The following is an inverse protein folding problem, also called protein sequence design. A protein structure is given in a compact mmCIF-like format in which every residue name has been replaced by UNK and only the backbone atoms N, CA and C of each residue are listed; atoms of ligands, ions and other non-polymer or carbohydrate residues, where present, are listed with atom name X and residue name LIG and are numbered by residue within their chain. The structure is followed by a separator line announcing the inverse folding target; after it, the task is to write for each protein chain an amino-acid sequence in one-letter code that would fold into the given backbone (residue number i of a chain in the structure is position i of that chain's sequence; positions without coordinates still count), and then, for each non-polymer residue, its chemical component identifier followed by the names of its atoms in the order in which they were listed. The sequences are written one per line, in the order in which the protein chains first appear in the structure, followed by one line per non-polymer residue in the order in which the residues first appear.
data_IF_925979721895
#
_entry.id   IF_925979721895
#
_cell.length_a   1.000
_cell.length_b   1.000
_cell.length_c   1.000
_cell.angle_alpha   90.00
_cell.angle_beta   90.00
_cell.angle_gamma   90.00
#
_symmetry.space_group_name_H-M   'P 1'
#
loop_
_entity.id
_entity.type
_entity.pdbx_description
1 polymer ?
#
# COMPACT_ATOMS: atom_id res chain seq x y z
N UNK A 1 -73.35 -34.55 -19.94
CA UNK A 1 -73.93 -33.08 -19.89
C UNK A 1 -73.33 -32.44 -18.31
N UNK A 2 -72.38 -32.04 -17.85
CA UNK A 2 -71.83 -31.33 -17.05
C UNK A 2 -70.25 -31.27 -16.95
N UNK A 3 -69.93 -29.59 -17.18
CA UNK A 3 -68.88 -29.66 -17.53
C UNK A 3 -68.02 -29.47 -16.47
N UNK A 4 -66.61 -30.08 -16.14
CA UNK A 4 -65.37 -29.75 -15.52
C UNK A 4 -64.95 -28.87 -15.99
N UNK A 5 -64.68 -27.79 -15.06
CA UNK A 5 -64.00 -26.52 -14.84
C UNK A 5 -62.74 -26.75 -14.21
N UNK A 6 -61.65 -26.05 -15.33
CA UNK A 6 -60.72 -26.28 -14.64
C UNK A 6 -60.17 -24.96 -13.70
N UNK A 7 -60.07 -25.25 -12.55
CA UNK A 7 -59.53 -23.92 -11.91
C UNK A 7 -58.12 -23.49 -12.07
N UNK A 8 -57.99 -22.84 -12.92
CA UNK A 8 -56.41 -21.95 -13.08
C UNK A 8 -56.41 -21.33 -12.15
N UNK A 9 -55.82 -21.72 -11.01
CA UNK A 9 -54.96 -20.11 -9.59
C UNK A 9 -53.49 -19.89 -10.64
N UNK A 10 -53.63 -18.37 -11.12
CA UNK A 10 -52.72 -17.43 -11.01
C UNK A 10 -51.99 -17.01 -9.86
N UNK A 11 -51.04 -17.03 -9.34
CA UNK A 11 -50.03 -15.90 -8.37
C UNK A 11 -50.26 -14.65 -8.86
N UNK A 12 -51.20 -14.33 -8.33
CA UNK A 12 -50.86 -12.45 -7.61
C UNK A 12 -49.67 -12.28 -7.46
N UNK A 13 -48.50 -11.81 -8.05
CA UNK A 13 -47.36 -10.75 -7.53
C UNK A 13 -48.25 -9.93 -6.90
N UNK A 14 -48.25 -9.40 -5.56
CA UNK A 14 -48.19 -8.26 -4.95
C UNK A 14 -46.87 -7.99 -4.96
N UNK A 15 -47.47 -6.56 -5.45
CA UNK A 15 -46.16 -5.80 -5.37
C UNK A 15 -45.83 -5.35 -3.41
N UNK A 16 -45.11 -5.69 -3.11
CA UNK A 16 -45.03 -4.69 -1.89
C UNK A 16 -44.32 -3.61 -2.19
N UNK A 17 -45.74 -2.47 -2.13
CA UNK A 17 -44.67 -1.20 -2.52
C UNK A 17 -45.14 -0.25 -1.38
N UNK A 18 -44.45 -0.23 -0.45
CA UNK A 18 -44.30 0.88 0.63
C UNK A 18 -43.09 1.02 1.82
N UNK A 19 -41.83 1.21 1.15
CA UNK A 19 -40.74 1.77 2.19
C UNK A 19 -41.13 3.47 2.06
N UNK A 20 -42.03 4.07 2.54
CA UNK A 20 -41.58 5.15 2.33
C UNK A 20 -40.07 6.05 3.57
N UNK A 21 -39.83 7.03 2.26
CA UNK A 21 -38.37 7.43 2.36
C UNK A 21 -37.70 8.30 3.88
N UNK A 22 -39.32 8.46 4.79
CA UNK A 22 -39.18 9.21 5.96
C UNK A 22 -38.89 8.32 6.78
N UNK A 23 -38.92 6.37 6.76
CA UNK A 23 -38.46 5.76 7.68
C UNK A 23 -37.47 4.76 7.68
N UNK A 24 -36.57 5.32 6.95
CA UNK A 24 -34.99 5.46 7.10
C UNK A 24 -34.42 5.93 8.54
N UNK A 25 -34.48 4.31 9.17
CA UNK A 25 -33.85 4.80 10.26
C UNK A 25 -32.25 5.39 10.23
N UNK A 26 -31.94 6.67 10.89
CA UNK A 26 -31.07 7.13 10.98
C UNK A 26 -30.36 6.27 12.07
N UNK A 27 -29.15 6.11 11.40
CA UNK A 27 -28.54 4.87 12.38
C UNK A 27 -28.56 5.71 13.73
N UNK A 28 -28.55 4.82 14.76
CA UNK A 28 -28.05 5.03 15.90
C UNK A 28 -26.65 6.38 16.33
N UNK A 29 -27.18 7.52 16.45
CA UNK A 29 -25.95 8.32 17.16
C UNK A 29 -25.34 7.78 18.38
N UNK A 30 -24.46 6.80 18.42
CA UNK A 30 -23.82 6.24 19.69
C UNK A 30 -23.17 7.66 20.79
N UNK A 31 -23.89 7.83 22.01
CA UNK A 31 -23.89 8.81 22.31
C UNK A 31 -22.57 8.79 23.11
N UNK A 32 -21.45 8.06 23.17
CA UNK A 32 -20.23 8.43 23.64
C UNK A 32 -19.08 8.80 22.93
N UNK A 33 -18.60 10.13 22.94
CA UNK A 33 -17.42 10.45 22.33
C UNK A 33 -16.24 10.71 23.22
N UNK A 34 -15.79 9.02 23.57
CA UNK A 34 -15.09 9.49 24.64
C UNK A 34 -14.09 8.09 24.33
N UNK A 35 -13.82 7.37 22.82
CA UNK A 35 -12.62 7.20 21.95
C UNK A 35 -12.46 8.12 21.15
N UNK A 36 -11.53 8.53 21.62
CA UNK A 36 -10.79 9.69 20.01
C UNK A 36 -10.76 8.88 18.78
N UNK A 37 -11.40 9.35 17.77
CA UNK A 37 -11.84 8.90 16.77
C UNK A 37 -10.68 8.82 15.65
N UNK A 38 -11.01 7.41 15.23
CA UNK A 38 -10.15 6.91 13.73
C UNK A 38 -10.04 8.54 13.09
N UNK A 39 -8.36 9.19 12.48
CA UNK A 39 -8.61 9.85 11.64
C UNK A 39 -7.78 9.53 9.86
N UNK A 40 -8.92 9.56 9.51
CA UNK A 40 -9.01 9.05 7.63
C UNK A 40 -8.60 10.90 6.94
N UNK A 41 -7.12 10.37 6.26
CA UNK A 41 -6.95 11.73 5.60
C UNK A 41 -6.71 10.93 4.63
N UNK A 42 -7.12 11.34 2.86
CA UNK A 42 -6.68 11.55 1.72
C UNK A 42 -5.23 11.66 1.42
N UNK A 43 -5.02 11.36 0.16
CA UNK A 43 -3.58 11.07 -0.43
C UNK A 43 -4.16 11.31 -2.07
N UNK A 44 -3.90 12.65 -2.64
CA UNK A 44 -3.66 12.72 -3.72
C UNK A 44 -2.37 12.73 -4.74
N UNK A 45 -2.53 12.22 -5.40
CA UNK A 45 -1.45 11.82 -6.82
C UNK A 45 -1.48 12.90 -7.19
N UNK A 46 -0.41 13.55 -7.87
CA UNK A 46 0.33 14.39 -8.53
C UNK A 46 0.80 13.86 -10.04
N UNK A 47 0.55 14.69 -11.07
CA UNK A 47 1.23 14.11 -12.46
C UNK A 47 2.56 13.60 -12.80
N UNK A 48 3.26 13.72 -11.87
CA UNK A 48 4.61 13.66 -11.52
C UNK A 48 4.68 12.65 -10.87
N UNK A 49 3.95 11.81 -10.04
CA UNK A 49 3.53 10.52 -9.32
C UNK A 49 4.16 10.81 -7.95
N UNK A 50 3.82 11.80 -7.40
CA UNK A 50 4.09 12.38 -5.89
C UNK A 50 2.67 12.32 -5.31
N UNK A 51 2.65 11.82 -4.03
CA UNK A 51 1.30 11.58 -2.82
C UNK A 51 1.65 13.22 -2.26
N UNK A 52 0.50 13.74 -1.86
CA UNK A 52 0.59 15.11 -1.28
C UNK A 52 -0.58 14.66 -0.25
N UNK A 53 -0.73 15.73 0.32
CA UNK A 53 -2.28 15.52 1.94
C UNK A 53 -2.68 17.05 1.61
N UNK A 54 -3.62 17.09 2.28
CA UNK A 54 -4.28 18.28 2.26
C UNK A 54 -3.64 19.03 3.87
N UNK A 55 -3.27 20.35 3.70
CA UNK A 55 -2.51 20.79 5.09
C UNK A 55 -4.03 21.18 5.96
N UNK A 56 -3.64 21.33 7.27
CA UNK A 56 -4.61 20.92 8.24
C UNK A 56 -4.75 22.20 9.00
N UNK A 57 -3.50 23.44 8.76
CA UNK A 57 -3.69 24.42 9.55
C UNK A 57 -4.93 25.28 9.06
N UNK A 58 -5.55 25.31 9.78
CA UNK A 58 -7.34 26.09 9.47
C UNK A 58 -7.17 27.73 9.33
N UNK A 59 -6.24 27.96 8.21
CA UNK A 59 -6.37 29.09 7.59
C UNK A 59 -6.08 29.28 6.30
N UNK A 60 -7.48 28.93 5.55
CA UNK A 60 -7.44 29.60 3.43
C UNK A 60 -6.78 29.77 2.88
N UNK A 61 -5.02 29.04 2.88
CA UNK A 61 -4.42 29.06 2.17
C UNK A 61 -3.72 27.32 2.13
N UNK A 62 -4.48 26.49 1.55
CA UNK A 62 -4.24 25.24 1.33
C UNK A 62 -3.24 25.06 0.04
N UNK A 63 -1.53 25.08 0.87
CA UNK A 63 -0.92 24.35 -0.07
C UNK A 63 -0.67 23.42 0.21
N UNK A 64 -0.98 21.93 -0.82
CA UNK A 64 -1.17 20.76 -0.34
C UNK A 64 0.72 20.21 -0.01
N UNK A 65 0.83 19.62 1.12
CA UNK A 65 2.19 19.07 1.86
C UNK A 65 2.46 17.72 1.19
N UNK A 66 4.12 17.70 0.49
CA UNK A 66 4.38 15.94 -0.63
C UNK A 66 4.72 15.58 0.86
N UNK A 67 4.04 14.23 0.30
CA UNK A 67 3.99 13.24 1.57
C UNK A 67 5.73 12.83 1.60
N UNK A 68 6.10 13.22 2.67
CA UNK A 68 7.26 13.53 2.90
C UNK A 68 8.19 12.07 3.47
N UNK A 69 9.16 12.34 4.21
CA UNK A 69 9.76 10.93 4.94
C UNK A 69 8.95 10.61 5.81
N UNK A 70 8.79 9.39 6.13
CA UNK A 70 8.41 8.60 7.59
C UNK A 70 8.33 9.30 8.54
N UNK A 71 9.75 10.28 8.44
CA UNK A 71 9.99 10.70 10.01
C UNK A 71 8.71 12.05 10.41
N UNK A 72 8.18 12.36 8.96
CA UNK A 72 7.53 13.74 8.90
C UNK A 72 6.26 13.17 9.64
N UNK A 73 5.50 12.05 8.48
CA UNK A 73 4.09 11.39 9.68
C UNK A 73 4.23 11.43 11.34
N UNK A 74 5.61 11.24 12.11
CA UNK A 74 5.70 11.24 12.91
C UNK A 74 5.11 12.61 13.67
N UNK A 75 5.58 13.45 13.11
CA UNK A 75 5.42 15.21 13.39
C UNK A 75 3.50 14.93 13.42
N UNK A 76 3.33 14.74 12.39
CA UNK A 76 1.61 15.01 12.15
C UNK A 76 0.94 13.98 13.30
N UNK A 77 1.14 12.83 13.44
CA UNK A 77 0.99 11.26 13.77
C UNK A 77 1.53 11.29 15.70
N UNK A 78 2.16 12.82 16.14
CA UNK A 78 2.58 12.74 17.58
C UNK A 78 1.14 11.98 18.48
N UNK A 79 0.32 12.56 18.22
CA UNK A 79 -0.81 12.28 19.35
C UNK A 79 -1.53 10.29 19.23
N UNK A 80 -0.92 9.48 17.73
CA UNK A 80 -1.76 8.71 17.60
C UNK A 80 -0.40 7.58 17.51
N UNK A 81 -0.61 6.01 17.51
CA UNK A 81 0.33 5.11 17.84
C UNK A 81 0.53 4.47 16.56
N UNK A 82 -0.33 4.41 15.61
CA UNK A 82 -0.26 3.76 14.38
C UNK A 82 -0.91 4.33 13.43
N UNK A 83 -0.19 3.93 12.21
CA UNK A 83 -0.56 5.07 11.52
C UNK A 83 -1.16 3.83 9.87
N UNK A 84 -2.01 3.42 9.34
CA UNK A 84 -2.18 2.69 8.23
C UNK A 84 -2.48 3.50 6.92
N UNK A 85 -1.60 2.67 6.32
CA UNK A 85 -1.25 3.63 4.38
C UNK A 85 -2.01 2.39 3.87
N UNK A 86 -2.69 3.19 3.32
CA UNK A 86 -3.51 2.23 1.62
C UNK A 86 -3.17 3.05 0.22
N UNK A 87 -2.15 2.53 -0.14
CA UNK A 87 -2.04 3.12 -1.93
C UNK A 87 -2.62 2.16 -2.53
N UNK A 88 -4.00 2.52 -3.56
CA UNK A 88 -4.56 1.47 -4.54
C UNK A 88 -3.62 1.19 -5.59
N UNK A 89 -3.98 -0.18 -6.36
CA UNK A 89 -3.78 -0.48 -7.59
C UNK A 89 -4.64 0.34 -8.91
N UNK A 90 -5.46 1.03 -8.36
CA UNK A 90 -6.09 2.05 -9.33
C UNK A 90 -5.73 3.37 -9.20
N UNK A 91 -4.76 4.00 -9.97
CA UNK A 91 -4.25 5.39 -9.97
C UNK A 91 -5.55 6.07 -9.63
N UNK A 92 -6.75 6.17 -10.36
CA UNK A 92 -8.01 7.06 -10.23
C UNK A 92 -8.80 7.18 -8.97
N UNK A 93 -8.36 6.44 -7.95
CA UNK A 93 -8.39 6.14 -6.70
C UNK A 93 -7.58 6.67 -5.67
N UNK A 94 -7.72 8.00 -4.96
CA UNK A 94 -7.19 8.30 -4.07
C UNK A 94 -6.38 7.56 -2.81
N UNK A 95 -5.19 7.33 -2.76
CA UNK A 95 -4.74 7.06 -1.45
C UNK A 95 -5.29 7.10 -0.16
N UNK A 96 -4.93 6.39 1.17
CA UNK A 96 -5.68 7.06 2.35
C UNK A 96 -4.40 6.94 3.84
N UNK A 97 -4.63 7.53 4.00
CA UNK A 97 -3.59 7.40 5.76
C UNK A 97 -5.07 7.40 6.66
N UNK A 98 -4.69 6.37 7.77
CA UNK A 98 -5.62 6.03 8.90
C UNK A 98 -4.44 6.12 10.21
N UNK A 99 -5.34 7.43 10.85
CA UNK A 99 -3.98 7.45 11.87
C UNK A 99 -5.32 6.95 13.37
N UNK A 100 -4.45 5.95 14.34
CA UNK A 100 -5.25 4.97 14.77
C UNK A 100 -4.21 5.17 16.48
N UNK A 101 -5.52 5.75 17.32
CA UNK A 101 -5.15 6.04 18.49
C UNK A 101 -4.64 4.75 19.66
N UNK A 102 -3.81 4.21 20.12
CA UNK A 102 -3.76 3.20 21.09
C UNK A 102 -3.22 3.94 22.53
N UNK A 103 -4.52 3.67 23.23
CA UNK A 103 -4.11 4.05 24.70
C UNK A 103 -3.53 3.39 25.51
N UNK A 104 -2.37 3.24 26.09
CA UNK A 104 -1.69 2.70 26.93
C UNK A 104 -2.15 2.44 28.29
N UNK A 105 -3.13 2.63 29.16
CA UNK A 105 -3.85 2.68 29.98
C UNK A 105 -5.41 2.02 30.02
N UNK A 106 -5.53 1.75 29.12
CA UNK A 106 -7.23 0.62 29.04
C UNK A 106 -6.88 -0.21 28.97
N UNK A 107 -7.39 -1.20 29.95
CA UNK A 107 -7.68 -2.50 29.40
C UNK A 107 -8.84 -2.64 28.47
N UNK A 108 -9.06 -4.17 27.97
CA UNK A 108 -9.57 -4.51 26.45
C UNK A 108 -10.79 -4.16 27.13
N UNK A 109 -11.80 -2.79 26.53
CA UNK A 109 -12.62 -2.57 26.03
C UNK A 109 -13.07 -2.75 24.86
N UNK A 110 -13.75 -4.06 23.81
CA UNK A 110 -13.78 -4.16 23.13
C UNK A 110 -14.38 -2.56 21.90
N UNK A 111 -13.39 -2.48 21.59
CA UNK A 111 -13.45 -0.65 21.34
C UNK A 111 -12.63 -1.07 19.55
N UNK A 112 -12.58 -1.88 18.47
CA UNK A 112 -12.38 -1.46 17.56
C UNK A 112 -10.58 -1.48 17.41
N UNK A 113 -10.12 -2.35 18.03
CA UNK A 113 -8.95 -2.65 17.02
C UNK A 113 -8.20 -2.06 15.79
N UNK A 114 -7.26 -1.38 15.41
CA UNK A 114 -7.46 -1.37 14.20
C UNK A 114 -7.25 -2.89 13.34
N UNK A 115 -8.37 -2.60 12.59
CA UNK A 115 -8.53 -3.88 12.45
C UNK A 115 -7.87 -4.17 10.91
N UNK A 116 -6.69 -4.72 11.23
CA UNK A 116 -5.37 -5.09 10.19
C UNK A 116 -6.21 -6.12 9.71
N UNK A 117 -6.38 -6.00 8.37
CA UNK A 117 -7.17 -7.54 7.40
C UNK A 117 -6.63 -7.89 7.32
N UNK A 118 -5.40 -8.06 7.11
CA UNK A 118 -4.00 -8.83 6.20
C UNK A 118 -3.01 -9.70 7.28
N UNK A 119 -2.55 -10.78 6.70
CA UNK A 119 -1.71 -10.94 7.69
C UNK A 119 0.03 -9.92 7.12
N UNK A 120 0.03 -9.59 8.43
CA UNK A 120 1.26 -8.58 8.57
C UNK A 120 2.18 -9.64 8.38
N UNK A 121 3.48 -9.08 7.58
CA UNK A 121 4.77 -8.82 7.84
C UNK A 121 6.09 -8.29 8.62
N UNK A 122 6.28 -8.57 9.60
CA UNK A 122 6.60 -7.43 10.70
C UNK A 122 8.14 -6.96 10.38
N UNK A 123 8.54 -5.99 10.57
CA UNK A 123 10.34 -6.00 10.41
C UNK A 123 10.46 -4.74 12.01
N UNK A 124 11.04 -5.04 12.95
CA UNK A 124 11.14 -4.34 13.94
C UNK A 124 12.33 -3.67 13.31
N UNK A 125 12.19 -1.98 13.61
CA UNK A 125 13.33 -0.98 13.59
C UNK A 125 14.17 -1.31 14.47
N UNK A 126 15.80 -1.09 14.40
CA UNK A 126 16.42 -0.86 15.71
C UNK A 126 16.81 0.21 15.86
N UNK A 127 16.27 1.24 15.00
CA UNK A 127 16.82 2.81 15.10
C UNK A 127 14.77 3.38 15.35
N UNK A 128 15.51 4.42 16.06
CA UNK A 128 14.22 5.36 16.15
C UNK A 128 13.56 5.85 14.87
N UNK A 129 14.23 6.01 13.91
CA UNK A 129 13.77 6.26 12.67
C UNK A 129 13.06 4.98 11.78
N UNK A 130 11.67 4.39 11.80
CA UNK A 130 11.31 4.21 10.86
C UNK A 130 11.53 4.00 9.87
N UNK A 131 12.03 3.11 8.73
CA UNK A 131 11.91 2.90 7.43
C UNK A 131 13.53 3.47 6.64
N UNK A 132 14.82 3.48 7.64
CA UNK A 132 15.25 4.49 7.49
C UNK A 132 16.51 3.30 6.99
N UNK A 133 16.29 1.92 7.70
CA UNK A 133 17.29 0.73 7.50
C UNK A 133 16.60 -0.35 7.50
N UNK A 134 15.10 -1.08 6.90
CA UNK A 134 15.03 -2.12 6.97
C UNK A 134 15.92 -3.16 6.44
N UNK A 135 16.37 -4.35 7.64
CA UNK A 135 17.35 -5.19 7.57
C UNK A 135 16.48 -6.31 6.34
N UNK A 136 17.23 -6.46 5.29
CA UNK A 136 17.18 -7.63 4.39
C UNK A 136 17.99 -8.80 4.48
N UNK A 137 17.63 -10.02 4.13
CA UNK A 137 18.26 -10.87 3.73
C UNK A 137 18.74 -11.21 2.21
N UNK A 138 17.69 -10.90 1.47
CA UNK A 138 18.32 -11.71 0.29
C UNK A 138 16.68 -10.07 -1.02
N UNK A 139 17.83 -10.12 -1.56
CA UNK A 139 16.28 -9.60 -3.06
C UNK A 139 16.73 -9.93 -4.43
N UNK A 140 15.28 -10.49 -4.73
CA UNK A 140 15.35 -11.31 -5.93
C UNK A 140 14.12 -11.09 -7.10
N UNK A 141 14.34 -12.21 -8.34
CA UNK A 141 13.37 -12.10 -8.95
C UNK A 141 12.70 -13.50 -9.10
N UNK A 142 11.34 -13.39 -9.19
CA UNK A 142 11.02 -14.93 -9.37
C UNK A 142 9.69 -15.05 -10.53
N UNK A 143 10.00 -15.93 -11.22
CA UNK A 143 9.28 -16.08 -11.96
C UNK A 143 9.39 -17.96 -12.72
N UNK A 144 8.25 -18.57 -12.45
CA UNK A 144 8.38 -20.34 -12.63
C UNK A 144 10.27 -20.55 -11.71
N UNK A 145 11.20 -19.85 -11.22
CA UNK A 145 12.06 -20.10 -10.55
C UNK A 145 12.27 -18.89 -10.14
N UNK A 146 13.82 -18.42 -9.18
CA UNK A 146 14.28 -17.56 -7.99
C UNK A 146 15.31 -17.46 -8.56
N UNK A 147 15.68 -16.14 -8.66
CA UNK A 147 17.33 -15.67 -9.06
C UNK A 147 17.30 -14.54 -7.57
N UNK A 148 17.76 -14.87 -6.96
CA UNK A 148 18.77 -14.18 -5.57
C UNK A 148 20.00 -13.88 -5.48
N UNK A 149 20.27 -12.59 -4.82
CA UNK A 149 21.39 -11.93 -4.61
C UNK A 149 21.29 -11.82 -2.30
N UNK A 150 22.10 -11.82 -2.36
CA UNK A 150 22.31 -10.88 -0.71
C UNK A 150 21.88 -9.44 -0.68
N UNK A 151 21.27 -9.38 0.18
CA UNK A 151 20.68 -8.23 0.28
C UNK A 151 20.76 -7.17 2.01
N UNK A 152 21.72 -6.46 2.58
CA UNK A 152 22.03 -6.29 3.88
C UNK A 152 20.85 -5.38 4.53
N UNK A 153 20.22 -4.46 3.98
CA UNK A 153 19.14 -3.55 4.22
C UNK A 153 18.52 -3.31 2.85
N UNK A 154 17.07 -2.15 3.24
CA UNK A 154 16.64 -1.30 2.29
C UNK A 154 15.89 0.00 2.89
N UNK A 155 16.36 0.85 2.16
CA UNK A 155 15.35 1.98 2.49
C UNK A 155 14.04 2.70 2.17
N UNK A 156 13.22 3.00 3.19
CA UNK A 156 11.51 3.28 2.71
C UNK A 156 11.72 4.66 2.62
N UNK A 157 11.02 4.92 1.08
CA UNK A 157 10.98 6.19 0.63
C UNK A 157 10.13 6.46 0.46
N UNK A 158 8.86 6.77 0.91
CA UNK A 158 7.41 6.89 0.11
C UNK A 158 7.21 8.59 -0.34
N UNK A 159 8.30 9.25 -1.27
CA UNK A 159 8.48 10.76 -1.60
C UNK A 159 8.91 10.14 -3.24
N UNK A 160 9.12 9.08 -3.35
CA UNK A 160 9.58 8.47 -5.07
C UNK A 160 8.60 7.18 -5.47
N UNK A 161 8.16 7.19 -6.55
CA UNK A 161 7.57 5.85 -6.61
C UNK A 161 8.55 4.73 -7.70
N UNK A 162 9.51 5.25 -7.42
CA UNK A 162 10.29 4.07 -7.75
C UNK A 162 10.98 2.92 -6.67
N UNK A 163 11.12 2.03 -7.26
CA UNK A 163 11.93 0.62 -6.72
C UNK A 163 13.45 0.78 -6.94
N UNK A 164 14.24 0.58 -6.35
CA UNK A 164 15.30 0.93 -6.85
C UNK A 164 16.32 -0.60 -6.36
N UNK A 165 16.81 -1.23 -6.74
CA UNK A 165 17.42 -2.36 -6.94
C UNK A 165 18.77 -2.44 -7.82
N UNK A 166 19.54 -3.85 -7.10
CA UNK A 166 20.94 -3.61 -7.66
C UNK A 166 21.09 -4.25 -8.92
N UNK A 167 21.99 -3.77 -9.62
CA UNK A 167 22.46 -4.05 -11.35
C UNK A 167 22.15 -5.27 -11.42
N UNK A 168 21.97 -6.27 -10.72
CA UNK A 168 21.95 -8.05 -11.28
C UNK A 168 20.97 -7.93 -11.68
N UNK A 169 19.64 -7.59 -10.42
CA UNK A 169 18.16 -7.63 -10.43
C UNK A 169 17.49 -6.96 -11.12
N UNK A 170 18.41 -5.40 -11.29
CA UNK A 170 17.47 -4.44 -12.75
C UNK A 170 17.82 -5.18 -14.04
N UNK A 171 19.02 -5.74 -14.42
CA UNK A 171 18.99 -6.45 -15.75
C UNK A 171 18.58 -7.30 -16.10
N UNK A 172 17.87 -8.45 -15.06
CA UNK A 172 16.82 -9.26 -14.94
C UNK A 172 15.64 -8.29 -15.54
N UNK A 173 15.21 -7.95 -14.97
CA UNK A 173 13.99 -7.05 -14.80
C UNK A 173 14.18 -6.43 -16.53
N UNK A 174 14.98 -5.83 -16.90
CA UNK A 174 15.66 -5.05 -18.19
C UNK A 174 15.16 -5.98 -19.42
N UNK A 175 15.98 -7.17 -19.09
CA UNK A 175 15.93 -8.29 -19.82
C UNK A 175 14.19 -8.57 -20.27
N UNK A 176 13.70 -9.23 -19.08
CA UNK A 176 12.13 -9.70 -19.08
C UNK A 176 11.44 -8.63 -19.81
N UNK A 177 11.19 -7.40 -19.22
CA UNK A 177 10.50 -6.54 -19.62
C UNK A 177 10.50 -5.60 -21.17
N UNK A 178 11.86 -5.74 -21.47
CA UNK A 178 12.67 -4.97 -22.90
C UNK A 178 12.06 -3.25 -23.00
N UNK A 179 12.22 -2.70 -21.68
CA UNK A 179 11.64 -1.48 -21.67
C UNK A 179 12.30 -0.28 -22.79
N UNK A 180 11.18 0.69 -23.23
CA UNK A 180 11.93 1.45 -23.75
C UNK A 180 12.27 2.84 -23.41
N UNK A 181 13.57 3.48 -24.05
CA UNK A 181 13.55 4.50 -23.44
C UNK A 181 12.75 5.43 -24.21
N UNK A 182 11.81 6.62 -23.27
CA UNK A 182 11.25 7.78 -23.97
C UNK A 182 12.65 8.59 -24.14
N UNK A 183 12.70 9.42 -25.68
CA UNK A 183 13.38 10.09 -25.75
C UNK A 183 12.24 11.64 -25.70
N UNK A 184 12.63 12.48 -24.58
CA UNK A 184 11.97 13.92 -24.42
C UNK A 184 11.26 14.00 -23.43
N UNK A 185 11.27 15.15 -22.15
CA UNK A 185 10.94 15.95 -21.36
C UNK A 185 10.99 14.70 -20.32
N UNK A 186 10.24 13.93 -20.05
CA UNK A 186 11.41 13.07 -18.73
C UNK A 186 12.31 12.07 -18.82
N UNK A 187 13.10 12.48 -18.51
CA UNK A 187 14.59 12.00 -18.91
C UNK A 187 14.80 10.82 -17.80
N UNK A 188 13.76 9.91 -17.57
CA UNK A 188 14.29 8.43 -16.75
C UNK A 188 13.00 7.71 -16.69
N UNK A 189 11.49 8.34 -17.76
CA UNK A 189 10.49 6.92 -17.86
C UNK A 189 10.91 6.21 -18.33
N UNK A 190 10.92 5.02 -18.14
CA UNK A 190 11.07 3.58 -18.72
C UNK A 190 9.59 2.77 -19.12
N UNK A 191 9.56 3.23 -20.17
CA UNK A 191 8.24 2.64 -20.67
C UNK A 191 7.74 1.17 -20.84
N UNK A 192 7.36 0.58 -21.02
CA UNK A 192 7.25 -0.92 -21.08
C UNK A 192 5.53 -1.13 -21.79
N UNK A 193 5.50 -2.29 -22.48
CA UNK A 193 4.29 -2.70 -23.09
C UNK A 193 3.20 -3.22 -22.17
N UNK A 194 1.92 -2.73 -21.88
CA UNK A 194 1.13 -3.01 -21.01
C UNK A 194 0.83 -4.40 -20.99
N UNK A 195 0.91 -4.66 -22.44
CA UNK A 195 0.19 -6.32 -23.11
C UNK A 195 1.44 -7.09 -22.03
N UNK A 196 2.18 -6.87 -21.83
CA UNK A 196 3.54 -7.99 -20.85
C UNK A 196 3.75 -7.89 -19.46
N UNK A 197 2.89 -6.76 -19.33
CA UNK A 197 2.57 -6.81 -17.70
C UNK A 197 2.43 -8.78 -17.14
N UNK A 198 2.09 -9.10 -17.66
CA UNK A 198 1.60 -11.06 -17.12
C UNK A 198 2.52 -11.55 -17.26
N UNK A 199 3.64 -11.27 -17.55
CA UNK A 199 5.01 -12.38 -18.18
C UNK A 199 5.89 -11.39 -17.21
N UNK A 200 6.36 -10.58 -16.66
CA UNK A 200 6.98 -9.67 -15.79
C UNK A 200 6.79 -10.63 -14.73
N UNK A 201 8.69 -10.53 -13.94
CA UNK A 201 8.94 -11.65 -12.45
C UNK A 201 8.14 -10.63 -11.24
N UNK A 202 7.80 -11.51 -10.38
CA UNK A 202 7.72 -10.77 -9.01
C UNK A 202 9.02 -10.34 -8.60
N UNK A 203 9.29 -9.02 -8.22
CA UNK A 203 10.26 -8.91 -7.16
C UNK A 203 10.07 -9.30 -5.41
N UNK A 204 10.72 -9.78 -5.05
CA UNK A 204 11.10 -10.73 -3.83
C UNK A 204 12.36 -10.07 -2.85
N UNK A 205 11.45 -9.40 -1.54
CA UNK A 205 12.72 -9.18 -1.00
C UNK A 205 12.48 -10.18 0.39
N UNK A 206 13.54 -10.80 0.87
CA UNK A 206 13.67 -11.31 1.68
C UNK A 206 13.53 -11.07 3.54
N UNK A 207 13.10 -10.23 3.83
CA UNK A 207 12.52 -9.63 5.22
C UNK A 207 13.56 -10.42 6.14
N UNK A 208 14.38 -9.93 7.04
CA UNK A 208 15.06 -10.49 8.08
C UNK A 208 14.69 -9.07 9.15
N UNK A 209 13.67 -10.73 10.32
CA UNK A 209 13.36 -10.63 11.28
C UNK A 209 14.64 -10.48 12.53
N UNK A 210 15.37 -9.29 13.14
CA UNK A 210 16.27 -9.51 14.45
C UNK A 210 17.57 -9.72 13.43
N UNK A 211 17.98 -9.54 12.19
CA UNK A 211 19.60 -9.83 11.65
C UNK A 211 20.46 -10.75 12.70
N UNK A 212 19.29 -11.65 13.39
CA UNK A 212 20.16 -13.37 13.81
C UNK A 212 19.75 -14.09 12.29
N UNK A 213 20.68 -14.51 11.86
CA UNK A 213 20.95 -15.46 10.81
C UNK A 213 19.61 -16.73 11.11
N UNK A 214 18.24 -17.24 10.85
CA UNK A 214 17.31 -17.74 11.80
C UNK A 214 17.98 -19.34 10.82
N UNK A 215 18.95 -19.80 10.74
CA UNK A 215 19.76 -21.20 10.59
C UNK A 215 18.56 -22.22 9.95
N UNK A 216 17.26 -22.06 10.55
CA UNK A 216 16.37 -22.92 10.66
C UNK A 216 15.07 -22.41 10.63
N UNK A 217 14.62 -21.23 10.39
CA UNK A 217 13.28 -20.76 10.01
C UNK A 217 12.43 -21.26 9.01
N UNK A 218 11.90 -22.15 9.22
CA UNK A 218 11.08 -22.51 7.91
C UNK A 218 10.34 -21.59 7.35
N UNK A 219 10.34 -20.75 7.71
CA UNK A 219 9.21 -19.42 7.31
C UNK A 219 10.38 -18.15 7.44
N UNK A 220 10.71 -17.85 6.19
CA UNK A 220 11.38 -16.40 6.08
C UNK A 220 10.70 -15.38 5.58
N UNK A 221 9.82 -13.92 6.36
CA UNK A 221 8.98 -13.48 5.80
C UNK A 221 9.30 -12.82 4.58
N UNK A 222 8.35 -13.16 3.65
CA UNK A 222 9.19 -12.13 2.26
C UNK A 222 8.39 -10.81 1.84
N UNK A 223 8.63 -10.00 1.53
CA UNK A 223 7.72 -9.15 0.91
C UNK A 223 7.90 -9.11 -1.10
N UNK A 224 7.15 -9.52 -1.39
CA UNK A 224 7.05 -9.78 -2.85
C UNK A 224 6.09 -9.14 -3.43
N UNK A 225 7.09 -7.82 -4.33
CA UNK A 225 6.39 -6.72 -4.86
C UNK A 225 6.17 -7.72 -6.54
N UNK A 226 4.86 -7.30 -6.79
CA UNK A 226 4.18 -7.95 -7.91
C UNK A 226 4.22 -7.13 -9.36
N UNK A 227 4.37 -7.47 -10.63
CA UNK A 227 3.87 -6.23 -11.64
C UNK A 227 3.05 -5.28 -11.45
N UNK A 228 1.66 -5.53 -11.29
CA UNK A 228 0.91 -4.76 -11.07
C UNK A 228 0.82 -3.67 -9.96
N UNK A 229 2.16 -3.60 -9.02
CA UNK A 229 2.81 -3.17 -8.18
C UNK A 229 3.55 -1.99 -8.65
N UNK A 230 4.49 -2.39 -9.61
CA UNK A 230 5.85 -1.54 -9.86
C UNK A 230 5.90 -1.02 -11.53
N UNK A 231 3.96 -1.35 -11.92
CA UNK A 231 4.01 -1.27 -13.52
C UNK A 231 2.81 -0.79 -13.58
N UNK A 232 2.82 0.53 -14.15
CA UNK A 232 1.40 1.45 -13.89
C UNK A 232 0.98 2.06 -15.05
N UNK A 233 0.01 2.26 -15.25
CA UNK A 233 -0.92 2.34 -16.49
C UNK A 233 -0.84 3.86 -16.64
N UNK A 234 -0.27 5.40 -17.26
CA UNK A 234 -0.77 6.43 -17.07
C UNK A 234 -1.72 7.16 -17.41
N UNK A 235 -2.68 8.32 -17.53
CA UNK A 235 -3.41 8.87 -18.02
C UNK A 235 -3.49 8.56 -19.66
N UNK A 236 -2.24 8.40 -20.22
CA UNK A 236 -2.09 8.70 -21.31
C UNK A 236 -2.43 7.02 -22.24
N UNK A 237 -2.11 6.42 -21.37
CA UNK A 237 -2.42 4.81 -21.48
C UNK A 237 -0.77 4.41 -21.97
N UNK A 238 0.07 4.78 -21.14
CA UNK A 238 1.74 4.19 -21.15
C UNK A 238 1.95 3.50 -20.30
N UNK A 239 3.01 2.40 -20.37
CA UNK A 239 2.86 1.72 -18.71
C UNK A 239 4.36 2.15 -18.56
N UNK A 240 4.49 2.56 -17.47
CA UNK A 240 5.65 3.24 -16.78
C UNK A 240 6.16 2.13 -16.02
N UNK A 241 7.40 1.60 -16.02
CA UNK A 241 7.76 1.02 -14.82
C UNK A 241 8.58 1.48 -14.24
N UNK A 242 7.81 1.36 -12.92
CA UNK A 242 8.31 1.77 -11.57
C UNK A 242 9.42 1.43 -10.85
N UNK A 243 10.75 1.09 -11.62
CA UNK A 243 12.12 -0.04 -10.71
C UNK A 243 13.22 1.14 -11.46
N UNK A 244 14.27 0.65 -10.87
CA UNK A 244 15.09 1.50 -11.26
C UNK A 244 16.58 1.06 -11.02
N UNK A 245 17.69 1.10 -11.27
CA UNK A 245 19.08 0.89 -10.78
C UNK A 245 19.59 1.59 -9.47
N UNK A 246 19.77 0.40 -8.61
CA UNK A 246 20.16 0.90 -7.24
C UNK A 246 21.31 1.98 -7.23
N UNK A 247 22.58 1.86 -8.32
CA UNK A 247 23.53 2.63 -8.58
C UNK A 247 22.88 3.59 -9.43
N UNK A 248 22.19 4.23 -9.84
CA UNK A 248 22.00 5.41 -10.63
C UNK A 248 21.09 6.69 -9.12
N UNK A 249 20.63 5.72 -8.08
CA UNK A 249 20.98 6.90 -6.91
C UNK A 249 22.60 7.27 -6.49
N UNK A 250 22.71 7.80 -5.87
CA UNK A 250 24.17 8.63 -5.31
C UNK A 250 24.70 7.55 -4.01
N UNK A 251 23.84 7.14 -3.53
CA UNK A 251 24.53 5.55 -2.41
C UNK A 251 24.05 4.47 -3.01
N UNK A 252 24.28 4.10 -3.85
CA UNK A 252 23.76 2.76 -4.23
C UNK A 252 22.63 1.84 -3.77
N UNK A 253 21.73 2.42 -2.78
CA UNK A 253 20.77 1.73 -1.80
C UNK A 253 19.99 0.92 -2.32
N UNK A 254 19.38 -0.17 -2.19
CA UNK A 254 18.10 -0.47 -2.45
C UNK A 254 17.18 0.73 -1.38
N UNK A 255 16.27 1.21 -2.31
CA UNK A 255 15.09 1.43 -1.73
C UNK A 255 13.71 1.47 -2.22
N UNK A 256 12.90 1.38 -1.18
CA UNK A 256 11.46 0.86 -1.93
C UNK A 256 10.62 1.91 -1.48
N UNK A 257 10.72 2.44 -2.83
CA UNK A 257 9.10 3.42 -2.95
C UNK A 257 8.00 3.06 -2.60
N UNK A 258 6.68 4.37 -2.85
CA UNK A 258 5.64 3.71 -2.30
C UNK A 258 4.85 2.65 -3.63
N UNK A 259 5.63 1.98 -4.65
CA UNK A 259 5.40 1.23 -5.40
C UNK A 259 5.31 0.06 -4.45
N UNK A 260 6.15 -0.43 -3.76
CA UNK A 260 6.10 -1.81 -3.06
C UNK A 260 5.41 -1.76 -2.13
N UNK A 261 4.84 -0.53 -1.53
CA UNK A 261 3.36 -0.66 -0.83
C UNK A 261 2.23 -0.77 -1.30
N UNK A 262 2.10 -0.22 -2.96
CA UNK A 262 1.01 -0.26 -3.54
C UNK A 262 0.10 -1.47 -3.58
N UNK A 263 -1.22 -1.44 -3.33
CA UNK A 263 -2.27 -2.49 -3.09
C UNK A 263 -2.46 -3.75 -2.08
N UNK A 264 -1.85 -3.25 -1.22
CA UNK A 264 -1.02 -3.47 -0.06
C UNK A 264 -1.88 -2.60 1.67
N UNK A 265 -2.12 -3.08 2.62
CA UNK A 265 -2.14 -2.53 3.83
C UNK A 265 -0.73 -2.57 4.19
N UNK A 266 -0.21 -1.04 4.42
CA UNK A 266 0.79 -0.87 4.99
C UNK A 266 1.21 -0.09 6.77
N UNK A 267 1.45 -0.56 7.40
CA UNK A 267 1.31 -0.18 8.39
C UNK A 267 2.63 0.36 9.11
N UNK A 268 2.71 1.53 9.71
CA UNK A 268 3.75 2.22 10.62
C UNK A 268 3.15 2.06 12.24
N UNK A 269 3.59 1.10 12.92
CA UNK A 269 3.83 0.57 14.83
C UNK A 269 4.43 1.67 15.33
N UNK A 270 4.30 3.12 15.85
CA UNK A 270 5.18 4.24 16.41
C UNK A 270 5.75 3.45 17.93
N UNK A 271 4.62 3.25 18.83
CA UNK A 271 4.71 2.52 20.08
C UNK A 271 5.53 1.10 20.36
N UNK A 272 5.99 0.31 19.13
CA UNK A 272 6.66 -0.79 18.95
C UNK A 272 7.90 -0.57 18.38
N UNK A 273 7.87 0.68 17.35
CA UNK A 273 9.18 0.90 16.65
C UNK A 273 9.30 -0.06 15.48
N UNK A 274 8.03 -0.32 14.74
CA UNK A 274 7.78 -1.59 13.70
C UNK A 274 6.89 -1.15 12.75
N UNK A 275 7.49 -2.21 11.33
CA UNK A 275 6.80 -1.50 10.15
C UNK A 275 6.33 -2.91 9.51
N UNK A 276 4.82 -2.55 9.48
CA UNK A 276 4.05 -3.93 9.08
C UNK A 276 3.82 -4.00 7.36
N UNK A 277 4.00 -5.19 6.14
CA UNK A 277 3.26 -5.16 5.12
C UNK A 277 2.38 -6.09 4.70
N UNK A 278 1.48 -6.17 4.75
CA UNK A 278 0.72 -6.85 4.05
C UNK A 278 0.65 -7.85 2.81
N UNK A 279 0.46 -8.82 3.43
CA UNK A 279 -0.14 -9.88 2.15
C UNK A 279 -1.10 -9.78 1.31
#
# INVERSE_FOLDING_TARGET
MFPNIIFAALPLLARATYLDDSLLQKPLQDSRPHSRPERVVPLTLDSHLHYTFPSLSSSDNTTPLPFELIQDLRTWSSEFCLDTINIPLDLSVPGTITYTYSSPDSAPAPLTRPKITSHMSWVTSRSWKLGERIPLGTVGVRKGGMIAMEAQAARLDLRTPFIYVPTGIWDVLVQAARPERLPVDREEDTVVDCESKGVFPDIVFGLNEDGEEKEYAENVDELVVRPEQYVVETAEGKCVLLVRNAESCDDGEIVLGWAAIRGREFVLDWTKGRIGFGR
#
